data_IF_428921310232
#
_entry.id   IF_428921310232
#
_cell.length_a   1.000
_cell.length_b   1.000
_cell.length_c   1.000
_cell.angle_alpha   90.00
_cell.angle_beta   90.00
_cell.angle_gamma   90.00
#
_symmetry.space_group_name_H-M   'P 1'
#
loop_
_entity.id
_entity.type
_entity.pdbx_description
1 polymer ?
#
# COMPACT_ATOMS: atom_id res chain seq x y z
N UNK A 1 43.36 13.75 -14.82
CA UNK A 1 41.80 13.35 -14.84
C UNK A 1 40.84 13.48 -13.41
N UNK A 2 40.17 14.26 -13.48
CA UNK A 2 38.80 14.03 -12.46
C UNK A 2 38.49 12.62 -11.85
N UNK A 3 38.43 12.32 -10.53
CA UNK A 3 37.66 11.76 -10.59
C UNK A 3 36.14 11.52 -10.47
N UNK A 4 35.91 10.59 -11.23
CA UNK A 4 34.29 10.57 -11.82
C UNK A 4 33.27 10.36 -10.40
N UNK A 5 33.62 9.55 -9.29
CA UNK A 5 33.64 9.99 -8.19
C UNK A 5 33.13 10.96 -7.64
N UNK A 6 33.18 12.13 -8.16
CA UNK A 6 33.71 13.68 -7.59
C UNK A 6 32.66 14.81 -8.46
N UNK A 7 32.40 13.74 -9.98
CA UNK A 7 31.94 14.66 -10.77
C UNK A 7 30.20 14.60 -10.28
N UNK A 8 29.81 15.89 -10.43
CA UNK A 8 28.07 15.86 -10.17
C UNK A 8 27.22 15.76 -11.03
N UNK A 9 26.44 14.30 -10.99
CA UNK A 9 25.75 14.00 -11.75
C UNK A 9 23.64 14.63 -11.82
N UNK A 10 22.70 14.33 -12.23
CA UNK A 10 21.46 14.28 -11.86
C UNK A 10 21.09 13.01 -10.94
N UNK A 11 20.28 13.57 -9.85
CA UNK A 11 19.80 12.33 -9.25
C UNK A 11 18.93 13.16 -8.81
N UNK A 12 17.27 12.03 -9.85
CA UNK A 12 16.10 12.19 -9.95
C UNK A 12 15.26 11.24 -9.27
N UNK A 13 14.18 11.45 -8.65
CA UNK A 13 12.64 10.54 -8.43
C UNK A 13 11.56 10.87 -9.46
N UNK A 14 11.68 9.40 -9.96
CA UNK A 14 10.96 9.58 -10.96
C UNK A 14 9.16 8.99 -10.25
N UNK A 15 7.99 9.20 -10.42
CA UNK A 15 6.79 8.82 -9.88
C UNK A 15 5.99 8.06 -10.80
N UNK A 16 6.82 7.64 -12.10
CA UNK A 16 6.35 6.39 -13.24
C UNK A 16 7.16 6.90 -14.26
N UNK A 17 7.32 5.24 -15.36
CA UNK A 17 7.98 6.06 -16.40
C UNK A 17 7.16 5.20 -17.49
N UNK A 18 7.28 5.36 -18.71
CA UNK A 18 6.36 4.46 -19.61
C UNK A 18 6.84 4.92 -21.20
N UNK A 19 6.23 5.18 -22.16
CA UNK A 19 6.66 5.65 -23.67
C UNK A 19 5.01 6.52 -23.90
N UNK A 20 5.46 7.16 -25.17
CA UNK A 20 4.61 7.88 -25.42
C UNK A 20 5.52 8.72 -27.25
N UNK A 21 4.44 8.49 -28.13
CA UNK A 21 4.92 8.55 -29.67
C UNK A 21 5.09 9.81 -29.30
N UNK A 22 5.87 10.42 -30.47
CA UNK A 22 6.18 12.17 -30.80
C UNK A 22 5.00 12.73 -31.26
N UNK A 23 4.39 12.62 -31.50
CA UNK A 23 2.41 12.72 -31.95
C UNK A 23 1.96 12.63 -30.85
N UNK A 24 1.58 12.37 -29.96
CA UNK A 24 1.29 12.10 -28.48
C UNK A 24 1.84 13.39 -27.89
N UNK A 25 2.71 13.73 -27.59
CA UNK A 25 3.59 14.59 -27.27
C UNK A 25 3.59 15.89 -27.82
N UNK A 26 3.56 16.14 -28.95
CA UNK A 26 2.74 17.39 -30.00
C UNK A 26 2.01 17.89 -30.01
N UNK A 27 0.74 17.00 -29.32
CA UNK A 27 -1.04 17.48 -28.79
C UNK A 27 -1.58 17.57 -27.75
N UNK A 28 0.16 17.33 -26.19
CA UNK A 28 -0.92 17.41 -25.58
C UNK A 28 -0.69 18.84 -24.59
N UNK A 29 -2.13 19.29 -24.40
CA UNK A 29 -2.92 20.21 -24.11
C UNK A 29 -2.48 20.19 -22.30
N UNK A 30 -3.38 20.91 -21.72
CA UNK A 30 -3.59 21.46 -20.06
C UNK A 30 -4.95 20.42 -19.82
N UNK A 31 -5.12 19.50 -19.02
CA UNK A 31 -6.27 19.01 -18.50
C UNK A 31 -5.83 17.16 -18.98
N UNK A 32 -5.33 17.14 -20.22
CA UNK A 32 -4.71 15.74 -20.11
C UNK A 32 -4.07 15.30 -19.25
N UNK A 33 -3.98 13.61 -19.25
CA UNK A 33 -3.39 12.69 -18.14
C UNK A 33 -2.88 12.06 -18.71
N UNK A 34 -1.34 12.24 -18.47
CA UNK A 34 -0.26 11.00 -18.70
C UNK A 34 -0.05 9.75 -18.06
N UNK A 35 -0.74 8.66 -18.33
CA UNK A 35 -0.79 7.31 -17.28
C UNK A 35 0.44 6.42 -17.30
N UNK A 36 0.64 6.00 -16.24
CA UNK A 36 1.76 5.26 -16.05
C UNK A 36 1.23 3.65 -15.94
N UNK A 37 2.09 2.65 -15.87
CA UNK A 37 1.63 1.54 -14.99
C UNK A 37 2.17 1.14 -13.60
N UNK A 38 2.85 1.93 -13.18
CA UNK A 38 3.29 2.43 -11.88
C UNK A 38 2.20 2.42 -10.77
N UNK A 39 1.91 1.38 -9.59
CA UNK A 39 0.96 1.69 -9.16
C UNK A 39 1.65 2.31 -7.60
N UNK A 40 0.43 3.27 -7.30
CA UNK A 40 0.60 3.82 -6.03
C UNK A 40 1.07 3.21 -4.98
N UNK A 41 1.62 3.96 -3.85
CA UNK A 41 2.46 2.70 -2.81
C UNK A 41 3.52 1.76 -3.26
N UNK A 42 3.93 1.85 -4.31
CA UNK A 42 5.03 0.87 -4.67
C UNK A 42 6.68 1.87 -4.27
N UNK A 43 7.56 1.50 -4.34
CA UNK A 43 8.77 2.27 -4.41
C UNK A 43 9.10 2.76 -5.83
N UNK A 44 9.32 4.22 -5.85
CA UNK A 44 9.64 4.65 -6.63
C UNK A 44 11.08 4.87 -7.19
N UNK A 45 11.31 4.99 -8.61
CA UNK A 45 12.79 4.63 -8.94
C UNK A 45 13.35 6.01 -9.29
N UNK A 46 15.00 5.96 -8.80
CA UNK A 46 16.03 6.82 -8.60
C UNK A 46 16.85 6.77 -9.48
N UNK A 47 16.97 7.59 -10.54
CA UNK A 47 18.07 7.85 -11.87
C UNK A 47 18.95 8.48 -11.44
N UNK A 48 20.39 8.09 -11.76
CA UNK A 48 21.46 8.99 -11.65
C UNK A 48 21.86 9.12 -13.10
N UNK A 49 21.80 10.57 -13.65
CA UNK A 49 21.86 10.27 -15.16
C UNK A 49 21.33 9.73 -15.68
N UNK A 50 20.08 9.38 -15.65
CA UNK A 50 18.93 8.45 -16.44
C UNK A 50 19.31 6.79 -16.34
N UNK A 51 20.31 6.73 -15.65
CA UNK A 51 20.28 5.07 -15.10
C UNK A 51 20.16 4.90 -13.50
N UNK A 52 18.71 3.59 -13.38
CA UNK A 52 18.21 3.63 -12.13
C UNK A 52 19.20 2.70 -10.71
N UNK A 53 19.29 3.65 -9.79
CA UNK A 53 20.60 3.18 -8.96
C UNK A 53 19.57 2.54 -7.48
N UNK A 54 18.72 3.33 -7.33
CA UNK A 54 17.94 3.32 -6.14
C UNK A 54 16.17 2.95 -6.21
N UNK A 55 15.29 2.11 -5.60
CA UNK A 55 14.13 2.44 -5.29
C UNK A 55 13.98 2.66 -3.91
N UNK A 56 12.74 3.80 -4.05
CA UNK A 56 12.78 4.45 -2.55
C UNK A 56 11.08 4.98 -2.47
N UNK A 57 11.03 5.34 -1.12
CA UNK A 57 9.81 5.75 -1.20
C UNK A 57 9.58 7.46 -0.97
N UNK A 58 8.81 8.08 -1.69
CA UNK A 58 8.85 9.62 -1.24
C UNK A 58 8.32 10.01 -0.35
N UNK A 59 8.99 11.44 0.75
CA UNK A 59 8.90 11.72 1.60
C UNK A 59 8.94 13.05 1.92
N UNK A 60 8.14 13.67 2.19
CA UNK A 60 8.10 15.38 2.44
C UNK A 60 8.72 15.69 3.67
N UNK A 61 10.19 16.58 3.41
CA UNK A 61 10.85 17.36 4.87
C UNK A 61 10.72 18.69 4.55
N UNK A 62 9.70 18.76 5.63
CA UNK A 62 9.37 20.24 5.75
C UNK A 62 8.48 20.78 4.30
N UNK A 63 9.07 20.87 3.54
CA UNK A 63 8.35 21.68 2.24
C UNK A 63 8.79 21.09 1.35
N UNK A 64 9.78 20.69 1.47
CA UNK A 64 10.36 19.81 0.36
C UNK A 64 10.28 18.30 0.15
N UNK A 65 10.33 17.85 -1.63
CA UNK A 65 10.25 16.50 -1.71
C UNK A 65 11.41 15.89 -1.43
N UNK A 66 11.60 14.81 -0.49
CA UNK A 66 12.52 13.75 -0.62
C UNK A 66 12.07 12.20 -1.35
N UNK A 67 13.60 11.74 -1.11
CA UNK A 67 13.39 9.98 -1.04
C UNK A 67 13.97 9.00 -0.10
N UNK A 68 13.44 8.55 0.71
CA UNK A 68 13.83 7.16 1.83
C UNK A 68 14.31 6.02 0.65
N UNK A 69 15.66 5.68 0.66
CA UNK A 69 16.00 4.40 -0.09
C UNK A 69 15.30 3.34 0.56
N UNK A 70 14.59 2.23 0.00
CA UNK A 70 13.83 1.11 0.33
C UNK A 70 14.97 -0.21 -0.24
N UNK A 71 15.23 -0.28 -1.43
CA UNK A 71 16.03 -1.21 -2.20
C UNK A 71 16.69 -0.92 -3.53
N UNK A 72 18.11 -1.71 -3.67
CA UNK A 72 18.82 -1.04 -5.00
C UNK A 72 18.02 -2.35 -6.14
N UNK A 73 17.26 -2.79 -5.97
CA UNK A 73 16.49 -3.86 -6.97
C UNK A 73 15.03 -2.60 -8.28
N UNK A 74 15.85 -2.53 -9.21
CA UNK A 74 14.46 -1.49 -9.97
C UNK A 74 13.24 -2.32 -9.07
N UNK A 75 11.91 -1.53 -9.77
CA UNK A 75 10.28 -1.75 -9.72
C UNK A 75 10.24 -2.59 -10.88
N UNK A 76 9.60 -3.83 -10.16
CA UNK A 76 8.71 -4.87 -11.17
C UNK A 76 8.90 -3.85 -13.00
N UNK A 77 9.06 -4.06 -13.46
CA UNK A 77 8.98 -3.59 -15.01
C UNK A 77 6.93 -3.72 -15.47
N UNK A 78 6.87 -1.97 -15.31
CA UNK A 78 4.98 -1.84 -15.73
C UNK A 78 5.12 -1.64 -17.11
N UNK A 79 4.38 -2.07 -18.24
CA UNK A 79 4.67 -2.38 -19.48
C UNK A 79 4.64 -3.47 -20.61
N UNK A 80 4.23 -3.15 -21.71
CA UNK A 80 3.87 -4.12 -22.47
C UNK A 80 5.25 -3.65 -22.86
N UNK A 81 6.42 -5.03 -23.52
CA UNK A 81 7.39 -4.77 -24.58
C UNK A 81 7.14 -4.36 -25.82
N UNK A 82 7.54 -3.19 -26.45
CA UNK A 82 6.96 -3.15 -27.85
C UNK A 82 7.81 -3.79 -28.84
N UNK A 83 7.63 -4.92 -29.35
CA UNK A 83 8.34 -5.43 -30.57
C UNK A 83 7.86 -4.94 -31.61
N UNK A 84 8.53 -4.23 -32.54
CA UNK A 84 8.47 -3.54 -33.75
C UNK A 84 8.31 -2.62 -33.64
N UNK A 85 9.25 -1.58 -33.18
CA UNK A 85 8.91 0.10 -33.50
C UNK A 85 9.97 -0.04 -34.93
N UNK A 86 8.90 0.47 -35.91
CA UNK A 86 9.54 1.35 -37.68
C UNK A 86 10.40 2.78 -37.78
N UNK A 87 9.59 3.10 -36.75
CA UNK A 87 10.06 4.73 -36.16
C UNK A 87 10.82 5.09 -35.23
N UNK A 88 11.51 5.69 -34.93
CA UNK A 88 12.50 6.28 -33.35
C UNK A 88 11.47 7.41 -32.75
N UNK A 89 10.35 7.46 -33.21
CA UNK A 89 9.51 9.32 -32.70
C UNK A 89 8.56 7.79 -32.41
N UNK A 90 7.71 6.89 -32.70
CA UNK A 90 6.75 6.23 -32.54
C UNK A 90 6.71 5.69 -30.96
N UNK A 91 7.90 5.60 -29.74
CA UNK A 91 8.02 4.97 -28.91
C UNK A 91 9.21 6.10 -27.96
N UNK A 92 8.93 7.11 -27.97
CA UNK A 92 9.84 7.46 -26.76
C UNK A 92 9.48 7.97 -25.56
N UNK A 93 10.74 7.15 -24.55
CA UNK A 93 10.48 7.23 -23.33
C UNK A 93 10.00 8.34 -22.24
N UNK A 94 9.45 8.34 -21.39
CA UNK A 94 9.22 9.01 -20.38
C UNK A 94 9.25 9.08 -18.96
N UNK A 95 9.41 10.06 -18.41
CA UNK A 95 9.77 10.29 -16.97
C UNK A 95 8.45 11.25 -16.42
N UNK A 96 7.97 11.15 -15.36
CA UNK A 96 7.47 11.69 -14.65
C UNK A 96 8.10 12.26 -13.34
N UNK A 97 8.74 13.52 -13.27
CA UNK A 97 9.80 13.56 -12.45
C UNK A 97 9.17 14.67 -11.37
N UNK A 98 9.51 14.50 -9.83
CA UNK A 98 8.77 15.03 -9.25
C UNK A 98 9.94 15.93 -8.51
N UNK A 99 11.06 15.51 -8.68
CA UNK A 99 12.80 16.73 -8.17
C UNK A 99 13.91 15.45 -8.89
N UNK A 100 14.75 17.09 -8.67
CA UNK A 100 16.00 16.05 -8.62
C UNK A 100 17.19 17.28 -7.84
N UNK A 101 17.99 16.59 -7.72
CA UNK A 101 19.18 17.28 -7.48
C UNK A 101 20.88 16.96 -7.96
N UNK A 102 21.82 18.16 -8.34
CA UNK A 102 23.24 17.78 -8.44
C UNK A 102 23.97 17.21 -7.32
N UNK A 103 24.24 15.91 -7.32
CA UNK A 103 25.12 15.07 -6.39
C UNK A 103 26.21 14.49 -7.16
N UNK A 104 27.44 13.83 -6.20
CA UNK A 104 28.25 13.38 -6.54
C UNK A 104 28.02 12.20 -6.34
N UNK A 105 28.81 11.02 -6.92
CA UNK A 105 28.72 9.45 -6.68
C UNK A 105 29.30 9.51 -5.42
N UNK A 106 30.23 10.01 -4.69
CA UNK A 106 31.18 10.17 -3.51
C UNK A 106 29.96 10.56 -2.49
N UNK A 107 28.55 11.15 -2.29
CA UNK A 107 28.34 11.98 -2.17
C UNK A 107 27.25 10.95 -1.31
N UNK A 108 26.98 9.73 -2.45
CA UNK A 108 26.26 8.58 -2.18
C UNK A 108 26.67 7.69 -1.66
N UNK A 109 28.08 7.70 -1.19
CA UNK A 109 29.10 6.78 -0.88
C UNK A 109 28.11 5.90 1.09
N UNK A 110 27.59 4.87 0.97
CA UNK A 110 27.39 4.13 1.95
C UNK A 110 25.88 4.73 2.30
N UNK A 111 25.16 5.28 1.16
CA UNK A 111 23.65 5.40 1.13
C UNK A 111 23.12 3.88 0.54
N UNK A 112 22.19 3.65 1.94
CA UNK A 112 21.47 2.40 2.08
C UNK A 112 20.14 2.57 2.29
N UNK A 113 19.01 1.49 2.42
CA UNK A 113 18.06 1.40 3.28
C UNK A 113 17.71 1.79 4.25
N UNK A 114 16.77 3.35 4.11
CA UNK A 114 16.29 4.03 5.50
C UNK A 114 17.43 5.51 5.24
N UNK A 115 18.34 5.52 4.05
CA UNK A 115 18.88 6.65 3.86
C UNK A 115 17.79 7.73 3.00
N UNK A 116 17.84 8.87 3.74
CA UNK A 116 16.92 9.82 3.54
C UNK A 116 17.71 11.00 2.54
N UNK A 117 17.37 11.49 1.18
CA UNK A 117 17.69 12.66 0.23
C UNK A 117 16.57 13.50 0.19
N UNK A 118 17.10 14.63 0.30
CA UNK A 118 16.38 15.88 0.10
C UNK A 118 16.19 16.22 -1.41
N UNK A 119 15.46 16.31 -2.02
CA UNK A 119 15.31 17.13 -3.70
C UNK A 119 15.15 18.33 -3.71
N UNK A 120 15.10 19.65 -2.99
CA UNK A 120 14.98 20.64 -3.36
C UNK A 120 14.18 21.28 -3.80
N UNK A 121 12.89 20.16 -4.02
CA UNK A 121 11.50 20.50 -4.85
C UNK A 121 10.67 20.70 -3.94
N UNK A 122 10.15 21.99 -3.78
CA UNK A 122 8.56 22.49 -3.35
C UNK A 122 7.57 21.73 -3.22
N UNK A 123 7.04 20.77 -2.41
CA UNK A 123 5.60 20.13 -2.47
C UNK A 123 4.24 21.46 -3.25
N UNK A 124 4.09 21.16 -3.61
CA UNK A 124 3.07 22.15 -4.56
C UNK A 124 1.20 21.29 -4.82
N UNK A 125 0.57 22.28 -4.06
CA UNK A 125 -1.05 21.88 -4.35
C UNK A 125 -1.35 22.15 -5.65
N UNK A 126 -0.25 22.42 -6.71
CA UNK A 126 -1.03 22.79 -8.09
C UNK A 126 0.08 21.77 -9.28
N UNK A 127 1.37 22.32 -8.83
CA UNK A 127 1.72 21.45 -10.17
C UNK A 127 3.56 20.97 -9.62
N UNK A 128 3.07 19.38 -8.96
CA UNK A 128 4.38 19.23 -8.40
C UNK A 128 5.30 18.13 -8.83
N UNK A 129 4.93 18.28 -10.36
CA UNK A 129 5.93 17.09 -11.26
C UNK A 129 6.42 17.76 -12.36
N UNK A 130 7.65 17.23 -13.28
CA UNK A 130 7.69 17.46 -14.57
C UNK A 130 7.52 16.15 -15.51
N UNK A 131 6.70 16.71 -16.79
CA UNK A 131 7.12 15.58 -17.45
C UNK A 131 8.15 15.85 -18.51
N UNK A 132 9.18 14.85 -18.23
CA UNK A 132 10.21 14.76 -19.04
C UNK A 132 10.09 13.44 -20.35
N UNK A 133 10.60 14.06 -21.86
CA UNK A 133 10.45 12.92 -22.81
C UNK A 133 11.99 12.91 -23.47
N UNK A 134 12.16 11.46 -23.77
CA UNK A 134 13.73 11.33 -23.71
C UNK A 134 14.74 12.40 -22.78
N UNK A 135 14.52 13.00 -21.63
CA UNK A 135 15.21 13.28 -21.09
C UNK A 135 15.09 15.23 -21.17
N UNK A 136 14.06 15.47 -21.83
CA UNK A 136 13.99 16.89 -22.34
C UNK A 136 12.86 17.44 -21.36
N UNK A 137 12.14 18.02 -20.79
CA UNK A 137 10.91 18.72 -19.89
C UNK A 137 9.95 19.18 -20.57
N UNK A 138 8.95 18.73 -20.95
CA UNK A 138 8.10 19.09 -22.07
C UNK A 138 7.03 19.53 -21.47
N UNK A 139 6.40 19.32 -20.39
CA UNK A 139 5.07 19.71 -19.51
C UNK A 139 5.73 20.06 -18.22
N UNK A 140 4.52 20.80 -17.26
CA UNK A 140 4.29 20.26 -15.74
C UNK A 140 3.01 19.81 -15.09
N UNK A 141 2.69 19.40 -14.43
CA UNK A 141 1.58 18.39 -13.75
C UNK A 141 1.47 18.76 -12.44
N UNK A 142 -0.01 18.12 -11.99
CA UNK A 142 -0.11 17.68 -10.75
C UNK A 142 -0.33 16.03 -10.79
N UNK A 143 0.44 15.31 -10.22
CA UNK A 143 0.84 14.11 -9.66
C UNK A 143 -1.07 13.61 -9.28
N UNK A 144 -1.20 12.41 -9.69
CA UNK A 144 -2.29 12.23 -9.45
C UNK A 144 -2.80 10.15 -9.09
N UNK A 145 -3.72 9.19 -8.86
CA UNK A 145 -3.47 8.12 -9.23
C UNK A 145 -5.53 7.87 -9.64
N UNK A 146 -4.92 7.53 -11.13
CA UNK A 146 -5.98 6.91 -11.77
C UNK A 146 -6.68 5.48 -11.60
N UNK A 147 -7.91 4.98 -10.32
CA UNK A 147 -7.98 3.73 -9.51
C UNK A 147 -6.60 3.66 -8.67
N UNK A 148 -5.20 2.94 -9.78
CA UNK A 148 -4.13 2.82 -8.50
C UNK A 148 -3.11 3.48 -9.75
N UNK A 149 -3.10 3.49 -11.06
CA UNK A 149 -1.85 3.59 -11.73
C UNK A 149 -1.89 5.32 -11.27
N UNK A 150 -0.58 5.35 -11.13
CA UNK A 150 0.21 6.92 -10.91
C UNK A 150 -0.07 7.56 -12.37
N UNK A 151 -0.24 8.71 -12.18
CA UNK A 151 -0.27 9.71 -13.67
C UNK A 151 -0.28 10.81 -13.60
N UNK A 152 0.04 11.81 -14.38
CA UNK A 152 0.26 13.29 -14.29
C UNK A 152 -0.36 13.75 -14.90
N UNK A 153 -1.43 14.81 -14.62
CA UNK A 153 -2.55 15.89 -14.82
C UNK A 153 -1.79 16.45 -15.04
N UNK A 154 -1.36 16.74 -17.04
CA UNK A 154 -1.11 18.13 -17.51
C UNK A 154 -1.63 19.54 -16.93
N UNK A 155 -0.80 20.51 -16.45
CA UNK A 155 -1.36 21.94 -16.18
C UNK A 155 -0.71 23.29 -17.17
N UNK A 156 0.53 22.88 -17.04
CA UNK A 156 0.84 23.63 -18.26
C UNK A 156 1.99 22.83 -19.01
N UNK A 157 1.89 23.10 -20.81
CA UNK A 157 3.06 22.33 -21.72
C UNK A 157 3.85 23.26 -22.20
N UNK A 158 5.13 23.12 -22.26
CA UNK A 158 6.88 23.73 -22.50
C UNK A 158 6.18 23.76 -24.09
N UNK A 159 7.02 24.81 -24.34
CA UNK A 159 7.11 24.97 -26.30
C UNK A 159 7.07 23.38 -26.97
N UNK A 160 6.06 22.66 -27.11
CA UNK A 160 6.16 21.72 -28.00
C UNK A 160 5.26 21.36 -29.45
N UNK A 161 5.56 22.54 -30.03
CA UNK A 161 5.54 22.64 -31.88
C UNK A 161 6.61 21.88 -32.18
N UNK A 162 6.24 20.79 -32.70
CA UNK A 162 7.54 19.93 -33.48
C UNK A 162 7.49 21.06 -34.90
N UNK A 163 8.58 21.24 -35.12
CA UNK A 163 9.15 22.15 -35.89
C UNK A 163 9.54 21.10 -37.61
N UNK A 164 8.12 21.36 -38.63
CA UNK A 164 8.74 21.11 -39.23
C UNK A 164 8.49 19.52 -40.13
N UNK A 165 7.91 18.87 -39.42
CA UNK A 165 7.33 17.50 -39.49
C UNK A 165 6.30 16.82 -39.16
N UNK A 166 5.55 16.81 -40.74
CA UNK A 166 4.56 15.48 -40.45
C UNK A 166 4.47 14.54 -39.74
N UNK A 167 4.41 14.35 -38.43
CA UNK A 167 4.30 13.14 -37.31
C UNK A 167 2.96 12.21 -37.84
N UNK A 168 3.45 11.38 -38.03
CA UNK A 168 2.37 9.92 -37.88
C UNK A 168 1.73 10.03 -36.79
N UNK A 169 0.44 9.75 -37.45
CA UNK A 169 -0.80 9.73 -35.64
C UNK A 169 -0.37 8.21 -35.02
N UNK A 170 -0.32 8.22 -33.83
CA UNK A 170 0.30 7.06 -33.06
C UNK A 170 0.26 6.98 -31.70
N UNK A 171 -0.73 6.42 -31.29
CA UNK A 171 -1.39 6.20 -30.28
C UNK A 171 -0.39 5.12 -29.18
N UNK A 172 -0.12 5.41 -28.07
CA UNK A 172 0.50 4.59 -27.19
C UNK A 172 -0.47 4.16 -26.42
N UNK A 173 -1.69 5.11 -26.19
CA UNK A 173 -2.31 4.42 -24.59
C UNK A 173 -1.95 5.18 -23.26
N UNK A 174 -1.08 5.79 -23.38
CA UNK A 174 -1.34 6.56 -22.22
C UNK A 174 -1.27 8.30 -22.17
N UNK A 175 -1.70 8.28 -23.03
CA UNK A 175 -2.50 10.08 -22.50
C UNK A 175 -3.88 10.00 -22.81
N UNK A 176 -4.40 10.03 -21.65
CA UNK A 176 -6.38 10.28 -21.73
C UNK A 176 -6.68 11.66 -22.18
N UNK A 177 -7.34 12.17 -23.24
CA UNK A 177 -7.71 12.99 -23.19
C UNK A 177 -8.71 13.97 -21.85
N UNK A 178 -8.62 15.37 -21.51
CA UNK A 178 -8.95 16.20 -20.74
C UNK A 178 -10.69 15.77 -20.46
N UNK A 179 -11.60 15.44 -21.66
CA UNK A 179 -12.76 15.26 -21.78
C UNK A 179 -13.71 14.25 -21.17
N UNK A 180 -12.34 13.08 -20.83
CA UNK A 180 -12.89 11.73 -20.46
C UNK A 180 -12.19 11.54 -19.06
N UNK A 181 -11.23 12.44 -18.74
CA UNK A 181 -9.88 11.84 -17.90
C UNK A 181 -10.45 12.09 -16.47
N UNK A 182 -10.54 13.79 -16.59
CA UNK A 182 -10.80 14.50 -15.32
C UNK A 182 -11.66 13.88 -14.17
N UNK A 183 -12.62 13.24 -14.69
CA UNK A 183 -13.74 12.59 -13.58
C UNK A 183 -12.98 11.57 -13.07
N UNK A 184 -12.18 10.74 -13.25
CA UNK A 184 -11.79 9.28 -12.27
C UNK A 184 -9.99 9.59 -11.95
N UNK A 185 -10.15 10.59 -12.17
CA UNK A 185 -8.37 11.44 -11.78
C UNK A 185 -8.61 12.09 -10.44
N UNK A 186 -7.62 11.16 -9.58
CA UNK A 186 -8.09 11.70 -7.76
C UNK A 186 -6.20 12.61 -8.02
N UNK A 187 -5.97 13.77 -7.23
CA UNK A 187 -4.79 14.11 -7.09
C UNK A 187 -4.08 13.44 -5.91
N UNK A 188 -2.95 12.84 -5.75
CA UNK A 188 -1.82 11.92 -4.71
C UNK A 188 -1.59 12.85 -3.90
N UNK A 189 -1.47 12.26 -2.65
CA UNK A 189 -1.23 12.81 -1.62
C UNK A 189 0.26 12.42 -1.00
N UNK A 190 1.04 12.85 -1.24
CA UNK A 190 2.19 12.47 -0.86
C UNK A 190 2.56 12.80 0.49
N UNK A 191 1.70 13.25 1.46
CA UNK A 191 1.80 13.07 2.57
C UNK A 191 1.13 11.97 3.51
N UNK A 192 -0.04 11.31 2.77
CA UNK A 192 -0.94 10.06 3.00
C UNK A 192 -0.29 9.29 2.24
N UNK A 193 0.40 8.80 1.89
CA UNK A 193 0.73 8.48 0.38
C UNK A 193 0.35 6.73 0.70
N UNK A 194 -0.89 6.24 -0.16
CA UNK A 194 -1.75 4.61 -0.39
C UNK A 194 -0.23 3.68 0.13
N UNK A 195 -0.28 2.64 0.62
CA UNK A 195 0.53 1.54 1.17
C UNK A 195 -0.11 0.11 0.57
N UNK A 196 -0.95 0.20 0.24
CA UNK A 196 -1.63 -1.19 0.10
C UNK A 196 -2.86 -1.19 -1.58
N UNK A 197 -2.30 -2.20 -2.12
CA UNK A 197 -2.78 -2.19 -3.56
C UNK A 197 -4.11 -2.15 -3.95
N UNK A 198 -4.61 -2.14 -4.26
CA UNK A 198 -6.38 -2.57 -4.60
C UNK A 198 -6.52 -4.31 -4.24
N UNK A 199 -4.95 -4.98 -5.03
CA UNK A 199 -5.59 -6.34 -4.78
C UNK A 199 -5.73 -6.69 -3.22
N UNK A 200 -3.99 -5.99 -2.65
CA UNK A 200 -4.18 -6.65 -1.23
C UNK A 200 -5.34 -6.41 -0.88
N UNK A 201 -5.95 -4.80 -0.65
CA UNK A 201 -7.57 -4.02 -0.23
C UNK A 201 -8.63 -5.47 -0.35
N UNK A 202 -8.70 -6.16 -2.09
CA UNK A 202 -9.78 -6.97 -2.43
C UNK A 202 -9.21 -8.23 -1.31
N UNK A 203 -8.34 -8.92 -1.31
CA UNK A 203 -7.36 -9.83 -1.05
C UNK A 203 -8.09 -9.64 0.60
N UNK A 204 -7.81 -8.55 1.16
CA UNK A 204 -8.29 -8.54 3.13
C UNK A 204 -9.66 -8.59 2.98
N UNK A 205 -10.40 -8.24 1.78
CA UNK A 205 -11.90 -8.19 1.60
C UNK A 205 -12.08 -9.78 1.95
N UNK A 206 -11.75 -10.68 0.89
CA UNK A 206 -12.19 -11.41 0.83
C UNK A 206 -11.95 -12.59 1.91
N UNK A 207 -10.26 -12.37 2.45
CA UNK A 207 -10.09 -13.01 4.06
C UNK A 207 -10.95 -12.51 5.21
N UNK A 208 -11.35 -11.38 5.10
CA UNK A 208 -12.65 -11.01 5.82
C UNK A 208 -13.89 -12.06 6.06
N UNK A 209 -14.24 -12.03 4.60
CA UNK A 209 -15.64 -12.70 4.55
C UNK A 209 -15.63 -13.93 5.06
N UNK A 210 -14.34 -14.66 5.20
CA UNK A 210 -14.10 -15.77 5.47
C UNK A 210 -14.22 -15.91 7.34
N UNK A 211 -13.69 -15.17 7.59
CA UNK A 211 -13.57 -14.62 9.10
C UNK A 211 -15.13 -14.96 9.73
N UNK A 212 -15.72 -13.18 9.34
CA UNK A 212 -16.91 -12.86 9.47
C UNK A 212 -18.34 -14.09 9.34
N UNK A 213 -17.72 -15.20 8.85
CA UNK A 213 -18.23 -16.32 8.04
C UNK A 213 -18.78 -17.44 9.23
N UNK A 214 -17.23 -17.65 9.75
CA UNK A 214 -17.16 -18.15 10.75
C UNK A 214 -17.50 -17.63 12.32
N UNK A 215 -17.62 -16.28 12.43
CA UNK A 215 -18.50 -15.65 13.53
C UNK A 215 -19.46 -15.82 13.43
N UNK A 216 -20.29 -15.72 12.77
CA UNK A 216 -21.63 -16.00 12.50
C UNK A 216 -21.86 -17.32 12.51
N UNK A 217 -21.60 -18.70 11.91
CA UNK A 217 -22.26 -19.59 12.17
C UNK A 217 -21.90 -19.84 13.33
N UNK A 218 -20.95 -19.66 13.98
CA UNK A 218 -21.49 -19.74 15.66
C UNK A 218 -22.09 -18.99 17.28
N UNK A 219 -22.15 -17.82 16.75
CA UNK A 219 -22.32 -17.10 17.71
C UNK A 219 -23.97 -15.90 17.03
N UNK A 220 -23.67 -16.28 15.96
CA UNK A 220 -25.39 -15.28 15.31
C UNK A 220 -25.56 -13.76 15.13
N UNK A 221 -24.48 -13.14 15.56
CA UNK A 221 -24.01 -11.76 16.28
C UNK A 221 -24.05 -10.86 14.77
N UNK A 222 -23.79 -11.82 13.94
CA UNK A 222 -24.28 -10.72 12.70
C UNK A 222 -24.90 -11.51 11.33
N UNK A 223 -26.05 -10.72 11.10
CA UNK A 223 -26.92 -11.82 10.23
C UNK A 223 -26.59 -11.91 8.89
N UNK A 224 -27.03 -10.62 7.95
CA UNK A 224 -26.35 -10.43 6.80
C UNK A 224 -25.17 -9.01 6.67
N UNK A 225 -23.88 -9.66 6.72
CA UNK A 225 -22.66 -8.80 6.54
C UNK A 225 -22.40 -8.33 5.60
N UNK A 226 -21.62 -6.80 5.55
CA UNK A 226 -20.75 -6.29 4.63
C UNK A 226 -19.78 -6.15 5.14
N UNK A 227 -18.94 -5.86 3.94
CA UNK A 227 -17.49 -5.86 4.17
C UNK A 227 -16.85 -4.93 3.39
N UNK A 228 -16.27 -3.68 4.22
CA UNK A 228 -15.56 -2.81 3.60
C UNK A 228 -14.39 -2.52 4.01
N UNK A 229 -13.60 -2.09 3.01
CA UNK A 229 -11.87 -2.24 3.24
C UNK A 229 -11.19 -0.86 3.08
N UNK A 230 -11.10 -0.07 3.96
CA UNK A 230 -10.13 1.01 3.74
C UNK A 230 -9.04 0.92 4.40
N UNK A 231 -8.29 2.03 3.63
CA UNK A 231 -6.77 2.17 4.15
C UNK A 231 -7.10 3.85 4.59
N UNK A 232 -6.31 3.99 5.50
CA UNK A 232 -6.29 5.67 6.44
C UNK A 232 -5.31 5.91 7.25
N UNK A 233 -5.09 6.43 7.59
CA UNK A 233 -4.02 7.17 8.86
C UNK A 233 -4.68 6.86 10.00
N UNK A 234 -4.23 5.93 11.01
CA UNK A 234 -4.31 5.91 12.24
C UNK A 234 -5.38 7.23 13.28
N UNK A 235 -4.88 8.56 12.79
CA UNK A 235 -4.95 9.09 13.87
C UNK A 235 -6.81 9.87 13.19
N UNK A 236 -7.01 9.71 11.63
CA UNK A 236 -7.87 9.87 11.01
C UNK A 236 -9.25 8.49 11.82
N UNK A 237 -8.79 7.45 11.97
CA UNK A 237 -10.00 6.46 12.68
C UNK A 237 -9.99 7.17 14.10
N UNK A 238 -8.96 7.16 15.18
CA UNK A 238 -9.56 8.13 16.39
C UNK A 238 -10.23 9.23 15.81
N UNK A 239 -10.49 9.95 15.23
CA UNK A 239 -10.88 11.18 15.21
C UNK A 239 -12.32 10.27 14.80
N UNK A 240 -13.06 9.51 14.26
CA UNK A 240 -14.18 8.58 13.64
C UNK A 240 -14.51 7.78 14.68
N UNK A 241 -14.05 7.38 15.00
CA UNK A 241 -14.60 6.16 16.25
C UNK A 241 -14.79 7.33 17.59
N UNK A 242 -15.77 6.96 18.09
CA UNK A 242 -15.84 7.32 19.59
C UNK A 242 -15.59 6.46 20.44
N UNK A 243 -14.63 6.38 21.54
CA UNK A 243 -14.11 5.67 21.69
C UNK A 243 -14.82 5.14 23.02
N UNK A 244 -16.07 5.53 23.55
CA UNK A 244 -16.85 5.40 24.31
C UNK A 244 -18.09 3.98 24.04
N UNK A 245 -17.97 4.03 23.22
CA UNK A 245 -19.06 3.25 22.11
C UNK A 245 -18.26 1.63 21.85
N UNK A 246 -17.18 1.78 21.70
CA UNK A 246 -16.35 0.57 21.70
C UNK A 246 -15.97 -0.16 22.73
N UNK A 247 -15.76 -1.85 22.53
CA UNK A 247 -14.84 -2.32 23.45
C UNK A 247 -13.65 -3.03 22.68
N UNK A 248 -12.17 -3.02 22.74
CA UNK A 248 -11.18 -3.14 22.12
C UNK A 248 -10.19 -4.74 22.52
N UNK A 249 -10.31 -5.53 21.79
CA UNK A 249 -9.06 -6.52 21.49
C UNK A 249 -7.96 -5.83 20.96
N UNK A 250 -7.16 -6.31 21.80
CA UNK A 250 -5.82 -6.40 21.59
C UNK A 250 -4.77 -7.92 21.03
N UNK A 251 -5.08 -7.68 19.71
CA UNK A 251 -4.24 -9.02 19.18
C UNK A 251 -2.50 -9.31 19.04
N UNK A 252 -2.08 -9.74 19.87
CA UNK A 252 -0.31 -10.30 19.52
C UNK A 252 -0.17 -10.92 18.16
N UNK A 253 0.90 -11.30 17.20
CA UNK A 253 1.23 -12.30 17.12
C UNK A 253 2.71 -12.81 17.34
N UNK A 254 2.87 -14.03 18.08
CA UNK A 254 4.01 -14.50 19.27
C UNK A 254 4.62 -15.61 17.58
N UNK A 255 6.35 -15.57 17.96
CA UNK A 255 6.81 -16.44 16.92
C UNK A 255 6.62 -17.65 17.83
N UNK A 256 7.19 -18.58 16.69
CA UNK A 256 7.14 -19.94 17.01
C UNK A 256 8.55 -20.21 17.64
N UNK A 257 8.11 -21.75 18.54
CA UNK A 257 7.06 -22.31 18.30
C UNK A 257 6.39 -21.83 19.45
N UNK A 258 4.64 -22.26 19.73
CA UNK A 258 3.96 -21.60 20.53
C UNK A 258 4.44 -22.05 21.51
N UNK A 259 4.69 -21.32 22.69
CA UNK A 259 5.40 -21.66 23.56
C UNK A 259 4.94 -21.83 25.16
N UNK A 260 5.52 -22.42 25.12
CA UNK A 260 4.41 -23.67 26.54
C UNK A 260 4.02 -22.56 27.56
N UNK A 261 3.00 -23.32 27.74
CA UNK A 261 2.04 -22.79 28.66
C UNK A 261 2.48 -22.58 30.23
N UNK A 262 2.06 -21.25 30.91
CA UNK A 262 2.34 -21.27 32.12
C UNK A 262 1.73 -22.98 33.03
N UNK A 263 2.85 -22.93 33.76
CA UNK A 263 2.74 -24.61 34.51
C UNK A 263 1.09 -24.82 35.01
N UNK A 264 0.51 -23.80 35.46
CA UNK A 264 -0.77 -23.29 35.73
C UNK A 264 -1.87 -23.52 34.74
N UNK A 265 -1.61 -23.74 33.16
CA UNK A 265 -2.81 -23.96 32.60
C UNK A 265 -2.65 -25.19 31.48
N UNK A 266 -1.57 -26.33 32.36
CA UNK A 266 -1.59 -27.72 31.94
C UNK A 266 -2.93 -28.47 32.05
N UNK A 267 -3.62 -28.63 30.96
CA UNK A 267 -4.81 -29.35 31.38
C UNK A 267 -6.15 -28.95 30.78
N UNK A 268 -6.35 -28.03 30.58
CA UNK A 268 -7.45 -26.81 29.97
C UNK A 268 -7.55 -27.36 28.34
N UNK A 269 -8.25 -27.49 27.88
CA UNK A 269 -8.81 -28.15 26.26
C UNK A 269 -9.14 -26.44 26.00
N UNK A 270 -8.14 -25.82 25.39
CA UNK A 270 -8.74 -25.08 24.57
C UNK A 270 -10.21 -25.67 23.57
N UNK A 271 -11.02 -24.35 23.18
CA UNK A 271 -12.31 -25.36 22.87
C UNK A 271 -11.26 -25.01 20.91
N UNK A 272 -10.83 -26.63 20.35
CA UNK A 272 -10.88 -27.06 19.30
C UNK A 272 -12.11 -26.21 18.45
N UNK A 273 -11.64 -25.62 17.39
CA UNK A 273 -12.89 -25.69 16.74
C UNK A 273 -13.36 -26.52 15.72
N UNK A 274 -14.34 -27.12 16.12
CA UNK A 274 -14.60 -28.74 15.77
C UNK A 274 -14.23 -28.65 13.97
N UNK A 275 -13.87 -29.59 13.37
CA UNK A 275 -13.61 -29.70 11.79
C UNK A 275 -14.84 -29.68 10.90
N UNK A 276 -15.81 -29.91 11.91
CA UNK A 276 -17.32 -29.41 11.43
C UNK A 276 -17.34 -28.06 11.02
N UNK A 277 -16.81 -27.18 11.80
CA UNK A 277 -17.02 -25.11 11.25
C UNK A 277 -15.81 -24.93 10.71
N UNK A 278 -15.38 -25.38 10.15
CA UNK A 278 -13.93 -24.95 8.58
C UNK A 278 -14.81 -25.78 7.82
N UNK A 279 -15.32 -24.13 7.24
CA UNK A 279 -15.53 -24.18 5.34
C UNK A 279 -14.08 -24.20 4.53
N UNK A 280 -13.35 -24.94 4.87
CA UNK A 280 -12.27 -25.22 3.87
C UNK A 280 -12.93 -25.04 2.53
N UNK A 281 -12.63 -23.87 1.61
CA UNK A 281 -13.23 -23.72 0.10
C UNK A 281 -11.89 -24.47 -0.54
N UNK A 282 -12.85 -25.42 -1.11
CA UNK A 282 -12.19 -26.81 -1.77
C UNK A 282 -11.30 -26.56 -2.71
N UNK A 283 -10.95 -25.05 -3.36
CA UNK A 283 -9.94 -24.47 -3.89
C UNK A 283 -9.90 -22.98 -3.47
N UNK A 284 -9.12 -22.53 -2.52
CA UNK A 284 -8.47 -20.93 -2.26
C UNK A 284 -8.19 -20.69 -3.29
N UNK A 285 -8.70 -19.22 -3.33
CA UNK A 285 -8.71 -18.35 -4.08
C UNK A 285 -7.65 -17.54 -4.78
N UNK A 286 -6.31 -17.77 -3.77
CA UNK A 286 -5.45 -17.27 -3.44
C UNK A 286 -4.35 -18.05 -2.82
N UNK A 287 -3.48 -19.19 -3.79
CA UNK A 287 -2.71 -19.54 -3.37
C UNK A 287 -1.35 -18.97 -3.55
N UNK A 288 -0.52 -18.76 -2.24
CA UNK A 288 0.82 -18.03 -2.31
C UNK A 288 1.66 -19.45 -2.93
N UNK A 289 2.95 -18.96 -3.80
CA UNK A 289 3.69 -19.82 -4.16
C UNK A 289 4.67 -20.38 -3.19
N UNK A 290 4.90 -21.25 -3.24
CA UNK A 290 5.74 -22.25 -2.25
C UNK A 290 7.49 -21.43 -1.78
N UNK A 291 7.87 -21.07 -3.09
CA UNK A 291 9.18 -19.60 -2.47
C UNK A 291 8.95 -18.60 -1.61
N UNK A 292 7.64 -18.05 -1.86
CA UNK A 292 7.14 -16.86 -1.08
C UNK A 292 6.43 -17.37 -0.05
N UNK A 293 5.87 -18.60 0.33
CA UNK A 293 5.42 -19.19 1.80
C UNK A 293 6.48 -19.44 2.86
N UNK A 294 7.98 -19.97 2.16
CA UNK A 294 9.10 -19.92 2.54
C UNK A 294 10.06 -18.90 3.15
N UNK A 295 9.28 -17.79 2.45
CA UNK A 295 10.27 -16.44 2.65
C UNK A 295 9.35 -15.84 3.88
N UNK A 296 7.90 -16.15 3.94
CA UNK A 296 7.12 -15.51 4.97
C UNK A 296 7.64 -16.85 6.53
N UNK A 297 7.73 -17.79 6.16
CA UNK A 297 7.96 -18.63 7.56
C UNK A 297 9.03 -18.25 8.31
N UNK A 298 10.67 -18.41 7.22
CA UNK A 298 11.45 -17.27 7.55
C UNK A 298 11.58 -15.65 8.49
N UNK A 299 10.34 -14.97 8.20
CA UNK A 299 10.17 -13.45 8.78
C UNK A 299 9.68 -14.16 9.93
N UNK A 300 8.43 -15.10 10.24
CA UNK A 300 7.36 -15.06 10.61
C UNK A 300 7.94 -15.92 12.15
N UNK A 301 9.15 -16.34 11.94
CA UNK A 301 10.28 -17.52 12.57
C UNK A 301 11.40 -16.49 13.55
N UNK A 302 11.52 -15.38 12.69
CA UNK A 302 12.85 -14.31 13.31
C UNK A 302 12.25 -13.52 14.87
N UNK A 303 13.47 -14.40 15.72
CA UNK A 303 13.19 -13.65 17.37
C UNK A 303 13.13 -12.13 17.25
N UNK A 304 13.73 -11.23 16.24
CA UNK A 304 13.86 -9.68 16.54
C UNK A 304 12.36 -8.94 15.82
N UNK A 305 11.15 -9.95 15.35
CA UNK A 305 9.87 -9.77 14.78
C UNK A 305 8.75 -9.22 15.96
N UNK A 306 9.09 -9.14 17.08
CA UNK A 306 8.19 -9.51 18.14
C UNK A 306 7.86 -8.32 18.73
N UNK A 307 7.78 -7.09 18.52
CA UNK A 307 7.79 -5.95 19.49
C UNK A 307 6.47 -5.08 18.48
N UNK A 308 6.22 -5.30 17.23
CA UNK A 308 5.18 -3.84 16.78
C UNK A 308 3.89 -4.79 16.04
N UNK A 309 3.61 -5.70 16.13
CA UNK A 309 2.91 -6.69 15.59
C UNK A 309 1.36 -6.73 16.20
N UNK A 310 0.62 -5.08 16.57
CA UNK A 310 -0.66 -5.37 17.22
C UNK A 310 -1.62 -5.84 16.18
N UNK A 311 -2.64 -6.38 15.92
CA UNK A 311 -4.36 -6.21 14.96
C UNK A 311 -4.83 -6.06 16.09
N UNK A 312 -5.92 -4.93 16.17
CA UNK A 312 -6.88 -4.78 16.98
C UNK A 312 -8.07 -5.06 16.77
N UNK A 313 -8.80 -5.40 17.18
CA UNK A 313 -10.76 -5.62 17.15
C UNK A 313 -11.20 -4.76 17.89
N UNK A 314 -11.82 -3.50 16.99
CA UNK A 314 -12.73 -2.80 18.20
C UNK A 314 -14.21 -3.06 17.87
N UNK A 315 -14.85 -3.50 18.88
CA UNK A 315 -16.55 -4.48 18.98
C UNK A 315 -17.54 -3.13 19.24
N UNK A 316 -18.51 -2.92 18.78
CA UNK A 316 -18.94 -1.50 19.15
C UNK A 316 -20.28 -2.38 20.26
N UNK A 317 -20.35 -1.43 21.46
CA UNK A 317 -21.07 -1.70 22.66
C UNK A 317 -22.85 -2.19 22.59
N UNK A 318 -23.02 -2.53 21.18
CA UNK A 318 -24.50 -2.58 20.54
C UNK A 318 -24.70 -4.63 20.93
N UNK A 319 -25.65 -4.71 21.34
CA UNK A 319 -25.94 -6.11 20.67
C UNK A 319 -26.97 -5.54 19.56
N UNK A 320 -26.48 -7.44 18.50
CA UNK A 320 -25.83 -8.36 19.32
C UNK A 320 -24.37 -8.42 19.27
N UNK A 321 -23.53 -7.86 18.92
CA UNK A 321 -22.21 -8.05 18.33
C UNK A 321 -21.42 -8.11 19.73
N UNK A 322 -21.82 -7.06 20.45
CA UNK A 322 -20.98 -6.70 21.82
C UNK A 322 -21.00 -8.33 22.66
N UNK A 323 -21.69 -8.96 22.37
CA UNK A 323 -21.48 -10.68 23.22
C UNK A 323 -19.66 -10.89 22.51
N UNK A 324 -19.60 -11.10 21.64
CA UNK A 324 -18.25 -11.33 21.15
C UNK A 324 -16.83 -10.91 22.34
N UNK A 325 -17.02 -10.09 22.74
CA UNK A 325 -15.87 -9.46 23.92
C UNK A 325 -16.67 -9.47 25.63
N UNK A 326 -17.95 -10.00 25.68
CA UNK A 326 -18.45 -10.09 27.15
C UNK A 326 -17.77 -11.33 27.59
N UNK A 327 -17.51 -12.39 26.69
CA UNK A 327 -17.28 -13.63 27.03
C UNK A 327 -15.60 -14.37 26.61
N UNK A 328 -14.98 -14.50 27.96
CA UNK A 328 -13.83 -14.94 27.49
C UNK A 328 -13.14 -16.23 26.43
N UNK A 329 -14.17 -16.88 26.39
CA UNK A 329 -14.51 -17.75 25.33
C UNK A 329 -14.82 -17.77 23.53
N UNK A 330 -15.93 -16.37 24.06
CA UNK A 330 -15.89 -15.96 23.06
C UNK A 330 -15.12 -14.97 21.98
N UNK A 331 -14.13 -14.94 23.22
CA UNK A 331 -13.48 -13.67 22.48
C UNK A 331 -11.76 -14.48 22.27
N UNK A 332 -11.57 -15.86 22.24
CA UNK A 332 -10.81 -16.55 21.93
C UNK A 332 -10.95 -17.32 21.07
N UNK A 333 -12.44 -17.66 20.82
CA UNK A 333 -12.95 -17.97 19.29
C UNK A 333 -12.86 -16.78 18.39
N UNK A 334 -13.33 -15.92 18.36
CA UNK A 334 -13.11 -14.75 17.54
C UNK A 334 -11.43 -14.61 16.83
N UNK A 335 -10.55 -14.24 17.92
CA UNK A 335 -9.31 -14.76 17.58
C UNK A 335 -9.12 -15.73 16.98
N UNK A 336 -9.58 -17.04 17.25
CA UNK A 336 -9.32 -18.10 16.21
C UNK A 336 -9.72 -18.51 15.24
N UNK A 337 -10.58 -17.90 15.09
CA UNK A 337 -11.44 -17.62 13.52
C UNK A 337 -11.22 -16.15 12.73
N UNK A 338 -10.44 -15.50 13.17
CA UNK A 338 -9.48 -14.49 12.83
C UNK A 338 -7.93 -15.17 12.04
N UNK A 339 -7.66 -15.93 12.56
CA UNK A 339 -6.04 -16.66 12.67
C UNK A 339 -6.59 -17.72 11.47
N UNK A 340 -7.79 -18.71 11.37
CA UNK A 340 -8.48 -19.31 10.14
C UNK A 340 -8.73 -18.49 9.07
N UNK A 341 -8.81 -17.31 8.89
CA UNK A 341 -9.07 -16.67 8.28
C UNK A 341 -7.46 -16.53 7.40
N UNK A 342 -6.34 -16.29 7.73
CA UNK A 342 -5.35 -16.52 7.53
C UNK A 342 -4.23 -17.04 6.99
N UNK A 343 -5.18 -18.65 7.84
CA UNK A 343 -4.17 -19.95 7.15
C UNK A 343 -3.98 -20.32 5.75
N UNK A 344 -4.58 -19.60 5.16
CA UNK A 344 -4.62 -20.16 3.60
C UNK A 344 -3.39 -19.29 2.99
N UNK A 345 -3.37 -17.72 3.59
CA UNK A 345 -2.32 -16.93 3.31
C UNK A 345 -1.01 -17.64 3.99
N UNK A 346 -0.93 -17.11 5.42
CA UNK A 346 0.07 -17.44 6.29
C UNK A 346 -0.28 -18.02 7.60
N UNK A 347 0.22 -19.27 8.24
CA UNK A 347 -0.19 -19.81 9.10
C UNK A 347 0.39 -18.91 10.86
N UNK A 348 -0.28 -17.63 11.04
CA UNK A 348 0.17 -16.61 12.05
C UNK A 348 -0.74 -17.26 13.32
N UNK A 349 0.32 -16.88 14.42
CA UNK A 349 0.16 -17.54 15.49
C UNK A 349 -0.36 -16.10 16.76
N UNK A 350 -2.42 -15.89 16.01
CA UNK A 350 -2.53 -14.73 16.74
C UNK A 350 -2.97 -15.15 18.15
N UNK A 351 -2.68 -14.41 19.52
CA UNK A 351 -3.10 -14.84 20.67
C UNK A 351 -4.27 -13.60 21.11
N UNK A 352 -4.74 -13.34 21.75
CA UNK A 352 -5.31 -12.47 22.59
C UNK A 352 -4.14 -11.60 23.70
N UNK A 353 -4.00 -10.39 23.68
CA UNK A 353 -3.52 -9.87 24.72
C UNK A 353 -4.19 -9.37 26.17
N UNK A 354 -4.94 -8.82 25.36
CA UNK A 354 -5.94 -8.41 26.34
C UNK A 354 -7.19 -7.65 25.48
N UNK A 355 -8.30 -7.67 26.33
CA UNK A 355 -9.49 -6.90 26.33
C UNK A 355 -9.82 -6.04 27.32
N UNK A 356 -10.40 -4.73 27.08
CA UNK A 356 -10.52 -3.31 27.55
C UNK A 356 -11.50 -2.23 26.52
N UNK A 357 -11.83 -1.81 27.96
CA UNK A 357 -12.58 -0.50 27.47
C UNK A 357 -12.79 0.71 27.29
N UNK A 358 -10.98 0.85 27.32
CA UNK A 358 -10.49 2.05 27.41
C UNK A 358 -9.27 2.17 25.97
N UNK A 359 -9.91 3.33 25.34
CA UNK A 359 -8.79 3.96 23.67
C UNK A 359 -7.30 3.82 24.30
N UNK A 360 -6.75 3.63 25.57
CA UNK A 360 -5.60 4.44 25.62
C UNK A 360 -4.32 3.05 25.37
N UNK A 361 -4.82 1.69 25.05
CA UNK A 361 -4.63 0.42 24.72
C UNK A 361 -3.92 0.83 23.23
N UNK A 362 -4.89 1.41 22.22
CA UNK A 362 -4.46 1.39 21.26
C UNK A 362 -3.47 2.79 20.64
N UNK A 363 -2.98 3.66 21.75
CA UNK A 363 -2.00 4.72 21.46
C UNK A 363 -0.87 4.36 21.47
N UNK A 364 -0.32 3.29 21.19
CA UNK A 364 1.06 2.71 20.58
C UNK A 364 0.99 2.77 19.15
N UNK A 365 -0.09 2.96 18.16
CA UNK A 365 0.34 3.65 17.06
C UNK A 365 0.10 4.96 17.18
N UNK A 366 1.30 5.57 16.14
CA UNK A 366 1.64 7.06 15.50
C UNK A 366 0.32 7.81 14.60
N UNK A 367 0.04 8.63 15.25
CA UNK A 367 -1.59 8.86 14.52
C UNK A 367 -1.14 9.04 12.91
N UNK A 368 0.09 9.33 12.01
CA UNK A 368 0.21 9.23 11.10
C UNK A 368 0.60 8.15 9.98
N UNK A 369 0.71 6.80 10.87
CA UNK A 369 0.59 5.40 10.67
C UNK A 369 -0.73 5.15 10.03
N UNK A 370 0.01 4.75 8.33
CA UNK A 370 -1.29 4.22 7.94
C UNK A 370 -1.76 3.10 8.48
N UNK A 371 -2.95 2.30 7.83
CA UNK A 371 -3.50 1.69 8.57
C UNK A 371 -4.68 0.33 7.58
N UNK A 372 -4.76 -0.80 7.45
CA UNK A 372 -6.32 -1.12 6.89
C UNK A 372 -7.05 -1.45 7.50
N UNK A 373 -8.17 -0.89 7.91
CA UNK A 373 -9.35 -0.83 8.43
C UNK A 373 -10.12 -1.59 7.72
N UNK A 374 -10.54 -3.24 8.52
CA UNK A 374 -11.83 -3.47 7.99
C UNK A 374 -13.32 -3.45 8.86
N UNK A 375 -14.18 -2.87 8.30
CA UNK A 375 -15.31 -2.50 8.75
C UNK A 375 -16.31 -3.81 8.62
N UNK A 376 -16.96 -4.58 9.69
CA UNK A 376 -17.69 -5.73 9.45
C UNK A 376 -19.22 -5.16 10.01
N UNK A 377 -19.73 -4.84 8.95
CA UNK A 377 -21.37 -4.08 9.23
C UNK A 377 -22.64 -4.89 9.17
N UNK A 378 -23.48 -5.38 10.32
CA UNK A 378 -24.80 -5.88 9.89
C UNK A 378 -25.46 -4.91 8.65
N UNK A 379 -25.74 -5.35 7.56
CA UNK A 379 -27.04 -4.86 6.59
C UNK A 379 -28.20 -4.20 7.26
N UNK A 380 -28.56 -4.38 8.07
CA UNK A 380 -29.74 -4.35 8.59
C UNK A 380 -29.93 -3.40 10.22
N UNK A 381 -28.27 -3.06 10.39
CA UNK A 381 -28.08 -2.45 11.28
C UNK A 381 -26.55 -1.58 11.51
N UNK A 382 -26.45 -0.36 11.06
CA UNK A 382 -25.18 0.45 11.23
C UNK A 382 -24.50 0.40 12.48
N UNK A 383 -25.72 -0.01 13.10
CA UNK A 383 -24.91 0.05 14.85
C UNK A 383 -24.49 -1.08 15.12
N UNK A 384 -24.46 -2.15 14.61
CA UNK A 384 -23.79 -3.43 14.80
C UNK A 384 -22.66 -4.18 14.02
N UNK A 385 -21.72 -3.92 14.23
CA UNK A 385 -20.75 -3.20 13.66
C UNK A 385 -19.04 -4.52 14.53
N UNK A 386 -18.03 -4.20 13.87
CA UNK A 386 -16.89 -4.34 14.72
C UNK A 386 -15.89 -3.79 13.36
N UNK A 387 -14.58 -3.64 14.05
CA UNK A 387 -13.39 -2.75 12.88
C UNK A 387 -12.68 -4.35 13.44
N UNK A 388 -11.72 -4.28 12.29
CA UNK A 388 -10.62 -5.03 12.60
C UNK A 388 -9.74 -4.20 11.76
N UNK A 389 -8.09 -3.81 12.32
CA UNK A 389 -7.29 -2.55 12.58
C UNK A 389 -6.07 -3.01 12.28
N UNK A 390 -5.88 -3.44 10.90
CA UNK A 390 -4.32 -3.60 10.72
C UNK A 390 -3.31 -2.68 10.37
N UNK A 391 -1.71 -2.07 11.09
CA UNK A 391 -0.80 -0.97 11.04
C UNK A 391 -0.13 -1.88 9.79
N UNK A 392 0.16 -1.13 8.70
CA UNK A 392 1.04 -0.99 7.78
C UNK A 392 2.23 -1.68 8.00
N UNK A 393 2.99 -1.19 9.86
CA UNK A 393 4.62 -2.01 10.32
C UNK A 393 4.12 -3.90 10.28
N UNK A 394 2.67 -4.00 10.87
CA UNK A 394 2.49 -5.39 10.61
C UNK A 394 2.01 -5.98 10.14
N UNK A 395 1.95 -5.53 8.74
CA UNK A 395 1.42 -6.01 7.45
C UNK A 395 2.50 -6.00 6.16
N UNK A 396 3.68 -5.17 6.25
CA UNK A 396 5.01 -4.89 5.73
C UNK A 396 5.33 -6.44 5.60
N UNK A 397 5.67 -7.24 6.21
CA UNK A 397 5.92 -8.30 5.64
C UNK A 397 4.97 -9.42 4.79
N UNK A 398 4.09 -9.14 4.60
CA UNK A 398 3.01 -10.06 4.16
C UNK A 398 2.47 -8.80 2.50
N UNK A 399 2.63 -7.79 2.38
CA UNK A 399 2.70 -6.92 1.25
C UNK A 399 3.17 -7.79 0.13
N UNK A 400 3.79 -8.40 0.01
CA UNK A 400 4.47 -9.55 -1.68
C UNK A 400 3.22 -10.22 -1.64
N UNK A 401 2.15 -10.61 -0.72
CA UNK A 401 1.37 -12.08 -0.59
C UNK A 401 -0.25 -11.24 -0.52
N UNK A 402 -0.19 -10.11 -0.04
CA UNK A 402 -1.55 -9.45 -0.47
C UNK A 402 -1.62 -8.46 -1.42
N UNK A 403 -0.14 -8.62 -2.59
CA UNK A 403 -0.30 -8.04 -3.78
C UNK A 403 -0.34 -9.05 -5.01
#
# INVERSE_FOLDING_TARGET
MGNFLTEKGNLELSVGEGYLSAYEVSILKPGDIVKTEKLAGEGYSVFFNGHHIFTGEVVIIDHFFGFRITTFAPPKPGGATHNNVDDALEMLPFTIRLGHIDISLLELQSAGPGTIVSLDAEFSTVADAELLIAGIPVAKGKVGATYENMHLRIIDVYGNQPVGHNLEVCSTGSVLESEYSTKYSKDYNFKRPDKFSRNAIDRMKSLHELFARNVRMKYDVIKDFTIEVDQLAFGELLSTVEAEKYRYMLIQNLPWPRNIRPANNIGKMMPSIPRKFYIEPENANFNAPEDTRNHIKSIATDENYSYLNGVFILISKKKPIVQLSEDPDKEQFTVSALRGAWKNLVDLNYQLSESTDSPDSIKVIQDNEMIILVTIKDAMSDANHMHVVYPYVTLQPYIGILN
#
